data_IF_496878411193
#
_entry.id   IF_496878411193
#
_cell.length_a   1.000
_cell.length_b   1.000
_cell.length_c   1.000
_cell.angle_alpha   90.00
_cell.angle_beta   90.00
_cell.angle_gamma   90.00
#
_symmetry.space_group_name_H-M   'P 1'
#
loop_
_entity.id
_entity.type
_entity.pdbx_description
1 polymer ?
#
# COMPACT_ATOMS: atom_id res chain seq x y z
N UNK A 1 5.61 -2.55 -15.98
CA UNK A 1 5.11 -2.29 -14.53
C UNK A 1 5.62 -0.78 -14.01
N UNK A 2 4.10 -0.37 -13.52
CA UNK A 2 4.51 0.89 -12.74
C UNK A 2 5.38 0.77 -11.25
N UNK A 3 6.18 1.58 -10.93
CA UNK A 3 6.84 1.19 -10.15
C UNK A 3 6.09 1.35 -8.76
N UNK A 4 4.94 2.86 -8.89
CA UNK A 4 4.65 3.13 -7.55
C UNK A 4 3.43 2.39 -7.40
N UNK A 5 2.75 1.26 -8.32
CA UNK A 5 1.97 -0.28 -8.37
C UNK A 5 3.05 -1.08 -7.22
N UNK A 6 4.11 -1.36 -7.68
CA UNK A 6 5.03 -2.52 -7.12
C UNK A 6 5.08 -2.05 -5.22
N UNK A 7 5.77 -0.50 -5.25
CA UNK A 7 6.13 -0.37 -3.85
C UNK A 7 4.72 -0.12 -3.03
N UNK A 8 3.50 0.27 -4.05
CA UNK A 8 2.17 0.28 -2.82
C UNK A 8 2.31 -0.91 -2.60
N UNK A 9 2.27 -2.26 -3.51
CA UNK A 9 1.65 -3.63 -3.21
C UNK A 9 2.48 -3.84 -2.19
N UNK A 10 3.90 -3.73 -2.29
CA UNK A 10 4.99 -3.82 -1.10
C UNK A 10 4.87 -3.55 0.49
N UNK A 11 4.41 -2.33 0.49
CA UNK A 11 4.02 -1.44 1.85
C UNK A 11 2.47 -1.96 2.05
N UNK A 12 2.09 -2.34 1.24
CA UNK A 12 0.79 -2.59 1.82
C UNK A 12 0.54 -4.41 2.36
N UNK A 13 1.34 -5.16 1.79
CA UNK A 13 1.68 -6.68 2.46
C UNK A 13 2.30 -6.22 3.68
N UNK A 14 3.59 -5.45 3.58
CA UNK A 14 4.62 -5.10 4.64
C UNK A 14 3.54 -5.09 6.29
N UNK A 15 2.42 -3.59 5.76
CA UNK A 15 1.30 -3.44 6.71
C UNK A 15 1.10 -3.97 7.27
N UNK A 16 0.40 -4.65 6.52
CA UNK A 16 -0.46 -6.22 7.36
C UNK A 16 0.28 -6.90 7.74
N UNK A 17 1.46 -7.36 8.03
CA UNK A 17 2.39 -8.52 8.56
C UNK A 17 2.45 -7.83 9.65
N UNK A 18 2.54 -6.41 9.59
CA UNK A 18 3.00 -5.53 10.75
C UNK A 18 1.80 -5.75 11.95
N UNK A 19 0.67 -5.23 10.80
CA UNK A 19 -1.05 -5.54 11.84
C UNK A 19 -1.48 -6.59 12.91
N UNK A 20 -1.15 -7.62 12.20
CA UNK A 20 -1.22 -8.35 12.31
C UNK A 20 -0.48 -9.03 13.40
N UNK A 21 1.05 -9.08 13.33
CA UNK A 21 2.06 -9.43 14.69
C UNK A 21 1.37 -8.34 15.72
N UNK A 22 1.18 -7.32 15.66
CA UNK A 22 0.70 -6.38 16.72
C UNK A 22 -0.92 -6.87 17.30
N UNK A 23 -1.39 -7.22 16.51
CA UNK A 23 -2.88 -7.92 17.01
C UNK A 23 -2.81 -9.35 18.11
N UNK A 24 -1.42 -10.05 17.60
CA UNK A 24 -1.40 -11.15 18.44
C UNK A 24 -0.51 -11.03 19.23
N UNK A 25 0.29 -10.16 19.17
CA UNK A 25 1.48 -9.76 20.44
C UNK A 25 0.71 -9.12 21.11
N UNK A 26 -0.50 -8.24 21.34
CA UNK A 26 -1.06 -6.91 22.11
C UNK A 26 -0.03 -6.07 22.10
N UNK A 27 0.28 -5.67 20.80
CA UNK A 27 1.00 -4.71 20.96
C UNK A 27 0.65 -3.62 19.65
N UNK A 28 -0.62 -2.66 20.54
CA UNK A 28 -1.55 -1.70 19.90
C UNK A 28 -0.37 -0.88 18.95
N UNK A 29 0.66 -0.05 19.36
CA UNK A 29 1.44 1.07 18.72
C UNK A 29 1.74 -0.38 16.85
N UNK A 30 2.35 -1.25 17.10
CA UNK A 30 3.02 -1.63 15.98
C UNK A 30 1.47 -1.85 14.86
N UNK A 31 0.31 -2.42 16.17
CA UNK A 31 -0.83 -2.72 14.56
C UNK A 31 -1.17 -1.51 14.27
N UNK A 32 -1.22 -0.45 14.94
CA UNK A 32 -1.72 1.29 14.38
C UNK A 32 -0.34 1.48 13.28
N UNK A 33 0.99 1.25 13.44
CA UNK A 33 1.83 1.32 12.87
C UNK A 33 1.39 0.68 11.34
N UNK A 34 0.96 -0.52 11.31
CA UNK A 34 0.97 -1.83 10.24
C UNK A 34 -0.15 -1.26 9.65
N UNK A 35 -1.40 -0.64 10.10
CA UNK A 35 -2.35 -0.48 9.59
C UNK A 35 -2.48 0.75 8.16
N UNK A 36 -1.63 2.05 8.79
CA UNK A 36 -1.45 3.16 8.92
C UNK A 36 -0.48 2.73 7.11
N UNK A 37 0.49 1.89 7.41
CA UNK A 37 1.64 1.17 6.42
C UNK A 37 0.99 0.51 4.84
N UNK A 38 -0.18 -0.39 5.86
CA UNK A 38 -0.66 -0.85 4.88
C UNK A 38 -2.05 0.75 3.47
N UNK A 39 -2.57 1.28 4.65
CA UNK A 39 -3.12 1.87 4.22
C UNK A 39 -2.62 2.65 3.24
N UNK A 40 -1.55 3.66 3.57
CA UNK A 40 -0.56 3.93 2.23
C UNK A 40 -0.23 3.05 1.20
N UNK A 41 -0.03 2.24 1.55
CA UNK A 41 0.70 1.17 0.45
C UNK A 41 -0.94 1.24 -0.66
N UNK A 42 -1.99 0.88 -0.48
CA UNK A 42 -3.09 1.26 -0.93
C UNK A 42 -3.18 2.83 -1.57
N UNK A 43 -3.12 3.74 -1.26
CA UNK A 43 -3.08 4.89 -1.78
C UNK A 43 -2.55 5.01 -2.57
N UNK A 44 -0.38 4.50 -2.56
CA UNK A 44 0.07 4.59 -3.29
C UNK A 44 -0.21 3.88 -5.13
N UNK A 45 -0.78 2.43 -4.49
CA UNK A 45 -1.33 1.63 -5.48
C UNK A 45 -2.21 2.28 -6.36
N UNK A 46 -2.81 3.04 -5.94
CA UNK A 46 -4.15 3.71 -6.60
C UNK A 46 -3.70 4.90 -7.62
N UNK A 47 -2.66 5.55 -6.99
CA UNK A 47 -2.25 6.62 -7.48
C UNK A 47 -1.20 5.83 -8.78
N UNK A 48 -0.67 5.04 -9.40
CA UNK A 48 0.00 4.36 -9.90
C UNK A 48 -1.03 4.05 -10.48
N UNK A 49 -2.41 3.40 -10.84
CA UNK A 49 -3.38 2.97 -11.52
C UNK A 49 -3.89 4.46 -11.96
N UNK A 50 -4.42 5.35 -11.30
CA UNK A 50 -4.67 6.81 -11.82
C UNK A 50 -3.76 7.24 -13.58
N UNK A 51 -2.43 7.35 -12.86
CA UNK A 51 -1.59 7.20 -13.98
C UNK A 51 -1.14 6.80 -15.00
N UNK A 52 -1.40 5.67 -15.42
CA UNK A 52 -1.52 4.48 -16.06
C UNK A 52 -2.98 4.77 -16.77
N UNK A 53 -3.83 5.36 -16.01
CA UNK A 53 -5.06 5.26 -17.03
C UNK A 53 -5.17 6.51 -17.57
N UNK A 54 -4.39 7.96 -17.16
CA UNK A 54 -4.48 8.84 -17.63
C UNK A 54 -2.90 9.04 -18.97
N UNK A 55 -2.23 8.16 -18.89
CA UNK A 55 -1.42 7.87 -19.96
C UNK A 55 -1.90 6.73 -21.42
N UNK A 56 -2.82 6.10 -20.74
CA UNK A 56 -3.23 5.24 -21.94
C UNK A 56 -4.29 6.51 -23.02
N UNK A 57 -4.99 7.30 -21.81
CA UNK A 57 -5.92 8.63 -22.33
C UNK A 57 -4.90 9.10 -23.53
N UNK A 58 -4.19 9.47 -22.85
CA UNK A 58 -3.31 10.58 -23.99
C UNK A 58 -2.64 10.15 -25.21
N UNK A 59 -2.72 8.54 -25.25
CA UNK A 59 -1.63 8.02 -26.19
C UNK A 59 -2.68 7.87 -27.45
N UNK A 60 -3.76 7.54 -26.99
CA UNK A 60 -5.03 7.62 -27.90
C UNK A 60 -4.70 9.29 -28.97
#
# INVERSE_FOLDING_TARGET
MDKDRVEGAAHEAKGAVKEAIGKVTGDTKTEAEGAAEKTAGKVQNAVGGIKDSAREALDK
#
